data_IF_308077224361
#
_entry.id   IF_308077224361
#
_cell.length_a   1.000
_cell.length_b   1.000
_cell.length_c   1.000
_cell.angle_alpha   90.00
_cell.angle_beta   90.00
_cell.angle_gamma   90.00
#
_symmetry.space_group_name_H-M   'P 1'
#
loop_
_entity.id
_entity.type
_entity.pdbx_description
1 polymer ?
#
# COMPACT_ATOMS: atom_id res chain seq x y z
N UNK A 1 4.23 -58.05 -6.99
CA UNK A 1 3.20 -56.75 -7.55
C UNK A 1 2.66 -55.63 -6.64
N UNK A 2 3.25 -55.14 -5.36
CA UNK A 2 2.58 -54.24 -4.50
C UNK A 2 3.30 -52.93 -3.78
N UNK A 3 4.46 -52.45 -4.58
CA UNK A 3 5.05 -51.58 -4.34
C UNK A 3 4.52 -50.43 -4.88
N UNK A 4 3.38 -50.68 -6.36
CA UNK A 4 3.35 -49.45 -6.84
C UNK A 4 2.34 -48.72 -5.90
N UNK A 5 1.28 -49.12 -4.94
CA UNK A 5 0.26 -48.92 -4.51
C UNK A 5 0.20 -47.76 -3.88
N UNK A 6 1.47 -48.08 -3.51
CA UNK A 6 1.73 -46.73 -1.86
C UNK A 6 2.38 -45.65 -2.27
N UNK A 7 3.22 -45.52 -3.27
CA UNK A 7 3.73 -44.24 -4.12
C UNK A 7 2.63 -43.67 -4.66
N UNK A 8 1.53 -44.47 -5.47
CA UNK A 8 0.50 -43.20 -5.33
C UNK A 8 -0.11 -42.45 -4.76
N UNK A 9 -0.44 -43.21 -3.72
CA UNK A 9 -1.33 -42.51 -2.53
C UNK A 9 -0.60 -41.75 -1.81
N UNK A 10 0.97 -41.60 -1.94
CA UNK A 10 1.84 -40.88 -1.53
C UNK A 10 1.48 -39.59 -2.17
N UNK A 11 1.87 -39.35 -3.53
CA UNK A 11 2.00 -38.80 -4.59
C UNK A 11 0.68 -37.93 -4.36
N UNK A 12 -0.61 -38.21 -4.63
CA UNK A 12 -1.72 -38.22 -4.00
C UNK A 12 -2.21 -36.98 -2.99
N UNK A 13 -1.41 -36.99 -2.07
CA UNK A 13 -1.62 -36.31 -0.88
C UNK A 13 -0.57 -34.67 -1.29
N UNK A 14 0.68 -34.73 -2.03
CA UNK A 14 0.97 -33.43 -2.41
C UNK A 14 0.43 -32.62 -3.66
N UNK A 15 -1.14 -33.15 -4.17
CA UNK A 15 -1.49 -32.69 -5.35
C UNK A 15 -1.95 -31.05 -5.00
N UNK A 16 -2.04 -30.96 -3.58
CA UNK A 16 -2.58 -29.55 -3.36
C UNK A 16 -1.42 -28.13 -3.07
N UNK A 17 -0.30 -29.11 -2.71
CA UNK A 17 0.42 -27.90 -2.45
C UNK A 17 1.30 -27.84 -3.88
N UNK A 18 0.96 -28.22 -4.81
CA UNK A 18 2.01 -27.83 -6.22
C UNK A 18 0.90 -26.74 -6.64
N UNK A 19 -0.35 -26.33 -6.29
CA UNK A 19 -0.96 -25.12 -6.98
C UNK A 19 -0.58 -24.04 -6.05
N UNK A 20 -0.64 -24.13 -4.81
CA UNK A 20 -0.35 -23.02 -3.78
C UNK A 20 1.47 -22.67 -3.84
N UNK A 21 2.07 -23.45 -4.51
CA UNK A 21 3.49 -22.95 -4.84
C UNK A 21 3.66 -22.66 -6.13
N UNK A 22 2.63 -22.94 -6.72
CA UNK A 22 3.05 -21.96 -8.45
C UNK A 22 2.30 -20.90 -8.18
N UNK A 23 1.11 -20.85 -6.99
CA UNK A 23 0.18 -19.23 -7.33
C UNK A 23 1.68 -18.16 -6.54
N UNK A 24 2.19 -18.98 -5.51
CA UNK A 24 3.28 -18.22 -4.42
C UNK A 24 3.96 -17.47 -5.69
N UNK A 25 4.70 -18.46 -6.12
CA UNK A 25 6.00 -18.28 -6.94
C UNK A 25 5.74 -16.99 -8.36
N UNK A 26 4.10 -17.28 -8.84
CA UNK A 26 3.76 -16.33 -9.96
C UNK A 26 3.38 -15.03 -8.94
N UNK A 27 2.99 -14.93 -7.67
CA UNK A 27 3.38 -13.57 -6.76
C UNK A 27 4.62 -13.02 -6.79
N UNK A 28 5.35 -13.52 -6.53
CA UNK A 28 7.08 -12.65 -5.96
C UNK A 28 7.58 -12.04 -7.31
N UNK A 29 7.22 -13.25 -8.51
CA UNK A 29 7.49 -12.53 -10.12
C UNK A 29 6.78 -11.36 -10.62
N UNK A 30 5.51 -11.63 -10.37
CA UNK A 30 4.50 -9.86 -10.20
C UNK A 30 5.38 -9.19 -9.76
N UNK A 31 5.94 -9.18 -8.20
CA UNK A 31 6.13 -8.02 -7.49
C UNK A 31 7.91 -7.93 -7.47
N UNK A 32 8.72 -8.49 -8.56
CA UNK A 32 9.91 -7.76 -8.81
C UNK A 32 10.80 -8.08 -7.60
N UNK A 33 10.42 -9.33 -6.66
CA UNK A 33 11.03 -9.50 -5.53
C UNK A 33 12.38 -10.35 -5.93
N UNK A 34 13.23 -9.71 -4.98
CA UNK A 34 15.18 -9.84 -5.31
C UNK A 34 15.20 -11.30 -5.09
N UNK A 35 16.16 -12.26 -5.43
CA UNK A 35 16.86 -13.36 -5.38
C UNK A 35 16.67 -14.20 -4.47
N UNK A 36 16.92 -13.50 -3.03
CA UNK A 36 16.98 -14.30 -1.55
C UNK A 36 15.44 -14.52 -1.47
N UNK A 37 14.63 -13.95 -2.42
CA UNK A 37 13.26 -14.43 -2.15
C UNK A 37 12.75 -15.61 -2.72
N UNK A 38 13.13 -16.12 -3.82
CA UNK A 38 12.80 -17.54 -4.32
C UNK A 38 13.99 -18.45 -3.54
N UNK A 39 14.97 -17.89 -3.04
CA UNK A 39 15.89 -19.14 -1.97
C UNK A 39 14.99 -18.99 -0.28
N UNK A 40 14.25 -18.91 0.19
CA UNK A 40 13.66 -18.98 1.29
C UNK A 40 12.33 -19.59 0.95
N UNK A 41 11.53 -19.51 -0.38
CA UNK A 41 10.61 -20.92 -0.93
C UNK A 41 11.03 -22.06 -1.09
N UNK A 42 12.73 -22.49 -1.25
CA UNK A 42 12.93 -23.50 -1.40
C UNK A 42 13.39 -23.97 0.01
N UNK A 43 13.73 -22.69 0.82
CA UNK A 43 14.21 -23.67 2.09
C UNK A 43 12.73 -23.81 2.53
N UNK A 44 11.98 -23.07 2.48
CA UNK A 44 10.49 -23.43 3.01
C UNK A 44 10.13 -24.95 2.70
N UNK A 45 10.36 -24.98 1.60
CA UNK A 45 9.68 -26.55 0.63
C UNK A 45 10.40 -27.81 1.12
N UNK A 46 12.01 -27.31 1.48
CA UNK A 46 12.92 -28.31 1.93
C UNK A 46 12.03 -28.39 3.20
N UNK A 47 11.75 -27.70 4.11
CA UNK A 47 11.48 -27.96 5.45
C UNK A 47 10.24 -28.67 5.85
N UNK A 48 9.38 -28.05 4.83
CA UNK A 48 8.25 -28.52 4.43
C UNK A 48 7.80 -30.18 4.43
N UNK A 49 8.76 -30.79 3.33
CA UNK A 49 9.17 -31.90 3.18
C UNK A 49 10.13 -32.69 4.03
N UNK A 50 10.96 -32.38 4.85
CA UNK A 50 11.48 -32.72 6.09
C UNK A 50 10.22 -32.99 7.34
N UNK A 51 9.57 -32.00 7.85
CA UNK A 51 8.48 -31.92 8.62
C UNK A 51 7.12 -33.06 7.97
N UNK A 52 7.31 -32.99 6.90
CA UNK A 52 5.94 -34.24 5.91
C UNK A 52 6.44 -35.74 6.12
N UNK A 53 7.98 -35.74 6.16
CA UNK A 53 8.91 -37.14 6.90
C UNK A 53 8.62 -37.51 7.62
N UNK A 54 8.79 -36.59 8.86
CA UNK A 54 8.44 -36.84 10.37
C UNK A 54 6.99 -36.82 10.52
N UNK A 55 5.98 -36.68 9.77
CA UNK A 55 4.85 -36.48 10.18
C UNK A 55 3.67 -37.38 9.69
N UNK A 56 4.45 -38.56 9.48
CA UNK A 56 4.03 -40.66 9.32
C UNK A 56 3.73 -40.75 10.51
N UNK A 57 4.22 -40.36 11.56
CA UNK A 57 4.89 -40.53 13.46
C UNK A 57 4.06 -39.99 14.58
N UNK A 58 3.15 -39.00 14.27
CA UNK A 58 2.99 -38.31 15.74
C UNK A 58 1.84 -37.49 15.69
N UNK A 59 1.26 -37.79 16.68
CA UNK A 59 0.12 -36.91 17.09
C UNK A 59 -1.04 -35.64 16.99
N UNK A 60 -2.29 -35.81 16.22
CA UNK A 60 -2.53 -34.47 15.71
C UNK A 60 -2.29 -33.36 16.59
N UNK A 61 -2.65 -32.96 17.85
CA UNK A 61 -2.04 -32.18 18.79
C UNK A 61 -0.92 -30.67 18.55
N UNK A 62 0.16 -31.65 18.14
CA UNK A 62 1.27 -31.04 17.39
C UNK A 62 1.02 -30.23 15.98
N UNK A 63 -0.09 -30.97 15.04
CA UNK A 63 -0.27 -30.28 13.88
C UNK A 63 -1.09 -29.31 13.70
N UNK A 64 -2.14 -28.99 15.23
CA UNK A 64 -3.18 -28.06 14.90
C UNK A 64 -2.32 -26.73 15.53
N UNK A 65 -1.22 -26.81 16.63
CA UNK A 65 -0.56 -26.00 16.95
C UNK A 65 0.58 -25.70 16.41
N UNK A 66 1.33 -26.39 15.33
CA UNK A 66 2.15 -25.55 14.45
C UNK A 66 0.88 -25.18 13.89
N UNK A 67 -0.08 -25.16 12.80
CA UNK A 67 -0.50 -24.57 12.14
C UNK A 67 -0.98 -23.01 12.95
N UNK A 68 -1.42 -23.15 14.29
CA UNK A 68 -1.90 -21.81 14.48
C UNK A 68 -0.71 -21.27 14.67
N UNK A 69 0.82 -21.70 15.07
CA UNK A 69 1.77 -21.09 15.33
C UNK A 69 2.20 -20.40 13.82
N UNK A 70 2.38 -21.09 12.82
CA UNK A 70 2.37 -20.49 11.41
C UNK A 70 1.37 -19.54 10.93
N UNK A 71 -0.02 -19.53 11.17
CA UNK A 71 -1.16 -18.25 10.92
C UNK A 71 -0.94 -17.04 11.71
N UNK A 72 -0.46 -17.62 13.09
CA UNK A 72 -0.02 -16.45 14.01
C UNK A 72 1.37 -15.37 13.45
N UNK A 73 2.40 -15.81 13.19
CA UNK A 73 3.74 -15.45 12.16
C UNK A 73 3.08 -14.76 10.93
N UNK A 74 2.43 -15.41 10.19
CA UNK A 74 1.89 -14.26 8.75
C UNK A 74 0.80 -13.21 9.22
N UNK A 75 -0.17 -13.53 10.10
CA UNK A 75 -1.04 -12.36 10.83
C UNK A 75 0.03 -11.12 11.13
N UNK A 76 0.80 -11.75 12.15
CA UNK A 76 1.96 -10.42 12.85
C UNK A 76 2.80 -9.79 11.69
N UNK A 77 3.40 -10.60 10.77
CA UNK A 77 4.35 -10.10 9.57
C UNK A 77 3.13 -9.18 9.00
N UNK A 78 2.04 -9.62 8.56
CA UNK A 78 1.91 -8.61 7.61
C UNK A 78 0.91 -7.52 8.52
N UNK A 79 0.90 -7.36 9.27
CA UNK A 79 0.59 -6.52 10.30
C UNK A 79 1.50 -5.21 10.71
N UNK A 80 2.95 -6.18 10.69
CA UNK A 80 3.82 -5.25 10.86
C UNK A 80 4.55 -4.86 9.59
N UNK A 81 4.27 -5.12 8.38
CA UNK A 81 4.73 -4.74 7.39
C UNK A 81 4.03 -3.62 6.57
N UNK A 82 2.78 -3.41 7.26
CA UNK A 82 1.91 -2.22 6.69
C UNK A 82 2.56 -0.64 7.07
N UNK A 83 2.50 -0.37 5.30
CA UNK A 83 3.78 0.99 5.96
C UNK A 83 3.08 2.52 6.72
N UNK A 84 3.56 2.94 7.58
CA UNK A 84 2.70 4.51 8.59
C UNK A 84 1.99 5.19 7.32
N UNK A 85 1.29 5.51 7.60
CA UNK A 85 0.88 6.90 6.39
C UNK A 85 1.94 7.42 6.35
N UNK A 86 2.75 7.87 5.44
CA UNK A 86 3.74 8.56 4.99
C UNK A 86 3.15 10.02 4.85
N UNK A 87 3.47 10.98 5.32
CA UNK A 87 3.08 12.05 5.01
C UNK A 87 4.31 12.49 3.94
N UNK A 88 3.46 12.90 2.72
CA UNK A 88 4.44 13.49 1.11
C UNK A 88 5.15 14.36 1.49
N UNK A 89 6.62 14.27 1.83
CA UNK A 89 7.47 15.12 2.13
C UNK A 89 8.05 15.77 0.36
N UNK A 90 8.16 16.99 0.44
CA UNK A 90 8.63 17.76 -0.96
C UNK A 90 9.97 17.75 -1.10
N UNK A 91 11.01 18.36 -2.09
CA UNK A 91 11.76 18.68 -2.44
C UNK A 91 12.86 17.19 -2.85
N UNK A 92 12.27 15.76 -2.67
CA UNK A 92 13.05 14.97 -3.44
C UNK A 92 13.45 13.98 -2.25
N UNK A 93 14.97 13.57 -2.51
CA UNK A 93 16.00 12.74 -1.84
C UNK A 93 16.99 13.87 -0.94
N UNK A 94 17.33 15.04 -1.24
CA UNK A 94 18.20 15.96 -0.63
C UNK A 94 17.77 17.26 -0.59
N UNK A 95 16.68 17.51 -0.01
CA UNK A 95 15.82 18.32 0.37
C UNK A 95 16.82 19.72 1.42
N UNK A 96 16.86 20.62 0.20
CA UNK A 96 17.42 21.73 0.92
C UNK A 96 16.53 23.31 1.24
N UNK A 97 16.80 23.81 2.09
CA UNK A 97 15.55 25.16 2.13
C UNK A 97 15.69 25.97 1.12
N UNK A 98 14.64 26.45 0.64
CA UNK A 98 14.77 28.16 0.16
C UNK A 98 15.74 28.87 0.87
N UNK A 99 15.27 30.02 0.63
CA UNK A 99 15.32 31.76 0.94
C UNK A 99 13.81 32.04 1.82
N UNK A 100 14.32 32.69 3.28
CA UNK A 100 12.64 32.77 3.54
C UNK A 100 12.31 33.90 2.59
N UNK A 101 10.75 33.81 2.11
CA UNK A 101 9.99 34.68 1.67
C UNK A 101 8.76 35.37 1.83
N UNK A 102 8.68 36.41 2.04
CA UNK A 102 7.68 37.20 2.54
C UNK A 102 6.21 36.76 2.37
N UNK A 103 5.13 36.44 2.84
CA UNK A 103 3.79 36.87 2.49
C UNK A 103 2.75 37.25 3.16
N UNK A 104 1.87 38.18 2.32
CA UNK A 104 0.74 38.74 3.62
C UNK A 104 0.02 37.87 4.75
N UNK A 105 0.30 36.86 4.97
CA UNK A 105 -0.08 35.95 6.46
C UNK A 105 1.57 35.48 7.09
N UNK A 106 2.70 35.92 6.92
CA UNK A 106 3.81 35.28 7.52
C UNK A 106 4.99 35.35 6.67
N UNK A 107 6.04 34.75 7.28
CA UNK A 107 7.50 34.38 6.67
C UNK A 107 7.44 33.06 6.26
N UNK A 108 7.54 32.54 4.97
CA UNK A 108 7.57 31.28 4.71
C UNK A 108 9.01 31.00 3.90
N UNK A 109 9.32 29.62 4.41
CA UNK A 109 10.91 29.16 3.97
C UNK A 109 9.69 27.71 3.43
N UNK A 110 10.63 27.69 1.63
CA UNK A 110 10.01 25.96 1.57
C UNK A 110 11.33 25.07 0.75
N UNK A 111 11.24 24.02 0.13
CA UNK A 111 12.13 23.59 -0.15
C UNK A 111 12.74 23.25 -1.69
N UNK A 112 14.07 23.23 -2.06
CA UNK A 112 14.45 23.02 -3.36
C UNK A 112 14.65 21.37 -3.70
N UNK A 113 14.01 21.33 -5.52
CA UNK A 113 14.27 20.43 -5.78
C UNK A 113 15.62 20.15 -5.71
N UNK A 114 16.21 18.29 -5.74
CA UNK A 114 17.64 17.54 -5.83
C UNK A 114 18.99 18.34 -6.81
N UNK A 115 17.56 19.10 -7.97
CA UNK A 115 18.99 19.67 -9.08
C UNK A 115 19.12 21.26 -8.74
N UNK A 116 18.26 21.94 -7.44
CA UNK A 116 18.34 23.26 -7.26
C UNK A 116 17.55 24.22 -8.00
N UNK A 117 17.04 23.43 -9.13
CA UNK A 117 16.39 24.39 -10.35
C UNK A 117 15.13 25.24 -9.75
N UNK A 118 14.41 25.01 -9.07
CA UNK A 118 13.30 25.27 -8.32
C UNK A 118 12.73 24.99 -7.23
N UNK A 119 11.96 26.30 -6.17
CA UNK A 119 11.87 25.92 -5.14
C UNK A 119 10.40 25.72 -4.90
N UNK A 120 9.96 24.27 -3.87
CA UNK A 120 8.78 24.18 -3.21
C UNK A 120 8.18 24.36 -2.31
N UNK A 121 7.20 24.99 -1.94
CA UNK A 121 6.35 25.83 -0.94
C UNK A 121 5.02 25.07 -0.67
N UNK A 122 5.20 24.09 0.12
CA UNK A 122 3.99 22.94 0.06
C UNK A 122 3.27 23.21 1.73
N UNK A 123 2.13 22.67 1.44
CA UNK A 123 0.96 22.58 3.06
C UNK A 123 1.25 24.20 3.55
N UNK A 124 1.29 25.64 3.04
CA UNK A 124 1.09 26.26 3.58
C UNK A 124 -0.53 26.17 3.93
N UNK A 125 -1.12 27.08 4.74
CA UNK A 125 -2.43 27.10 5.34
C UNK A 125 -2.64 28.51 4.90
N UNK A 126 -3.84 28.62 3.83
CA UNK A 126 -4.66 29.78 3.80
C UNK A 126 -5.83 30.09 3.95
N UNK A 127 -6.83 28.93 5.15
CA UNK A 127 -7.62 29.25 5.84
C UNK A 127 -7.71 28.13 6.82
N UNK A 128 -8.45 28.94 8.07
CA UNK A 128 -8.60 28.27 9.05
C UNK A 128 -9.77 26.97 8.86
N UNK A 129 -8.88 25.76 8.92
CA UNK A 129 -9.40 24.42 8.77
C UNK A 129 -11.22 24.07 9.34
N UNK A 130 -11.64 23.55 8.01
CA UNK A 130 -13.28 23.65 7.79
C UNK A 130 -13.66 22.52 8.41
N UNK A 131 -13.18 22.85 9.76
CA UNK A 131 -14.20 21.46 11.08
C UNK A 131 -15.08 22.38 11.87
N UNK A 132 -15.50 21.14 12.68
CA UNK A 132 -16.91 21.50 13.78
C UNK A 132 -17.64 22.38 13.54
N UNK A 133 -17.93 23.51 13.46
CA UNK A 133 -18.86 24.70 13.25
C UNK A 133 -18.52 25.03 12.13
N UNK A 134 -17.37 25.31 11.86
CA UNK A 134 -16.91 25.60 10.07
C UNK A 134 -17.20 24.97 8.83
N UNK A 135 -17.79 23.73 9.32
CA UNK A 135 -18.08 22.70 8.18
C UNK A 135 -19.41 23.77 7.31
N UNK A 136 -19.00 23.24 6.08
CA UNK A 136 -20.16 23.82 5.30
C UNK A 136 -20.08 25.46 5.68
N UNK A 137 -19.26 25.71 5.70
CA UNK A 137 -19.12 27.40 6.02
C UNK A 137 -17.95 28.09 4.89
N UNK A 138 -18.26 29.28 4.08
CA UNK A 138 -16.66 30.07 3.52
C UNK A 138 -15.60 29.62 4.30
N UNK A 139 -14.65 29.31 3.75
CA UNK A 139 -13.34 29.50 4.57
C UNK A 139 -13.22 30.89 5.28
N UNK A 140 -12.38 30.75 6.07
CA UNK A 140 -12.19 31.46 7.23
C UNK A 140 -10.76 32.25 7.29
N UNK A 141 -10.58 33.32 6.59
CA UNK A 141 -9.00 33.86 6.70
C UNK A 141 -7.95 33.68 7.80
N UNK A 142 -6.76 33.45 7.78
CA UNK A 142 -6.08 33.44 9.16
C UNK A 142 -5.71 34.82 9.47
N UNK A 143 -5.28 34.70 10.75
CA UNK A 143 -4.18 34.97 11.62
C UNK A 143 -3.00 35.25 10.88
N UNK A 144 -2.15 36.69 10.61
CA UNK A 144 -0.94 36.27 10.33
C UNK A 144 -0.13 35.83 11.21
N UNK A 145 1.06 34.47 10.77
CA UNK A 145 1.75 33.95 11.26
C UNK A 145 2.97 34.39 12.22
N UNK A 146 3.29 34.49 13.43
CA UNK A 146 4.11 35.10 14.08
C UNK A 146 5.54 33.90 14.02
N UNK A 147 6.49 34.63 13.01
CA UNK A 147 7.21 32.99 12.51
C UNK A 147 7.34 32.87 11.37
N UNK A 148 8.45 32.17 10.83
CA UNK A 148 8.83 31.55 9.68
C UNK A 148 7.90 29.97 9.33
N UNK A 149 7.36 29.56 8.68
CA UNK A 149 6.29 28.50 8.40
C UNK A 149 7.20 28.00 7.24
N UNK A 150 7.96 26.72 7.82
CA UNK A 150 8.27 25.44 7.03
C UNK A 150 7.26 24.99 6.11
N UNK A 151 7.59 25.03 4.87
CA UNK A 151 6.05 24.59 4.04
C UNK A 151 7.40 23.85 3.13
N UNK A 152 7.88 22.26 3.72
CA UNK A 152 8.19 21.51 3.32
C UNK A 152 7.57 19.75 2.97
N UNK A 153 6.39 19.86 3.43
CA UNK A 153 5.45 18.75 3.54
C UNK A 153 4.12 19.03 2.61
N UNK A 154 3.51 18.77 2.20
CA UNK A 154 2.20 18.34 1.60
C UNK A 154 1.03 18.11 2.66
N UNK A 155 0.29 18.61 2.76
CA UNK A 155 -0.79 18.49 3.91
C UNK A 155 -1.94 17.35 3.44
N UNK A 156 -2.84 16.78 4.30
CA UNK A 156 -3.84 15.57 3.99
C UNK A 156 -4.80 16.62 3.02
N UNK A 157 -4.93 15.63 2.13
CA UNK A 157 -5.89 15.15 0.90
C UNK A 157 -7.52 15.43 1.75
N UNK A 158 -8.28 16.47 0.99
CA UNK A 158 -9.52 16.92 1.55
C UNK A 158 -10.63 15.31 1.47
N UNK A 159 -10.91 14.95 2.34
CA UNK A 159 -12.16 13.69 2.37
C UNK A 159 -12.97 13.55 1.26
N UNK A 160 -12.35 12.79 0.32
CA UNK A 160 -13.48 12.33 -1.17
C UNK A 160 -13.56 11.01 -1.19
N UNK A 161 -14.78 10.28 -1.52
CA UNK A 161 -15.51 8.56 -2.08
C UNK A 161 -13.77 8.72 -3.15
N UNK A 162 -13.12 7.47 -2.47
CA UNK A 162 -11.91 6.83 -3.66
C UNK A 162 -12.51 6.20 -4.40
N UNK A 163 -12.57 6.34 -5.62
CA UNK A 163 -12.91 5.85 -7.02
C UNK A 163 -12.37 4.74 -6.89
N UNK A 164 -13.09 3.50 -7.01
CA UNK A 164 -13.06 2.19 -7.08
C UNK A 164 -13.05 1.86 -8.58
N UNK A 165 -12.60 0.71 -9.39
CA UNK A 165 -12.29 0.20 -10.32
C UNK A 165 -14.65 0.25 -10.91
N UNK A 166 -14.93 -0.04 -10.10
CA UNK A 166 -16.26 -0.12 -10.86
C UNK A 166 -17.07 1.08 -10.28
N UNK A 167 -17.02 2.27 -10.08
CA UNK A 167 -17.36 3.55 -10.10
C UNK A 167 -17.09 4.52 -11.04
N UNK A 168 -15.77 3.67 -11.47
CA UNK A 168 -14.90 4.84 -12.79
C UNK A 168 -15.64 4.32 -14.34
N UNK A 169 -15.95 2.70 -14.13
CA UNK A 169 -16.11 2.09 -15.29
C UNK A 169 -17.95 2.83 -15.32
N UNK A 170 -18.69 2.52 -14.21
CA UNK A 170 -19.94 2.74 -14.05
C UNK A 170 -19.81 4.33 -14.65
N UNK A 171 -19.04 5.66 -14.14
CA UNK A 171 -19.27 6.95 -14.74
C UNK A 171 -18.60 7.03 -15.91
N UNK A 172 -17.80 5.91 -16.66
CA UNK A 172 -17.52 6.19 -18.24
C UNK A 172 -18.68 5.85 -19.16
N UNK A 173 -19.61 4.59 -18.58
CA UNK A 173 -20.92 4.33 -19.34
C UNK A 173 -22.46 5.19 -19.40
N UNK A 174 -21.94 6.08 -17.86
CA UNK A 174 -22.48 7.08 -18.06
C UNK A 174 -22.33 8.19 -19.00
N UNK A 175 -21.26 8.77 -18.96
CA UNK A 175 -21.26 9.78 -19.82
C UNK A 175 -21.33 9.38 -21.23
N UNK A 176 -20.84 8.19 -21.67
CA UNK A 176 -20.92 7.74 -22.93
C UNK A 176 -22.65 7.84 -23.56
N UNK A 177 -23.28 7.29 -22.66
CA UNK A 177 -24.45 7.44 -22.84
C UNK A 177 -25.53 8.74 -23.29
N UNK A 178 -24.69 9.57 -22.32
CA UNK A 178 -24.95 11.29 -22.03
C UNK A 178 -24.64 12.18 -23.57
N UNK A 179 -23.71 11.66 -24.19
CA UNK A 179 -23.17 12.01 -24.92
C UNK A 179 -24.04 11.77 -26.15
N UNK A 180 -24.62 10.56 -26.35
CA UNK A 180 -25.84 10.24 -27.80
C UNK A 180 -27.11 10.45 -27.67
N UNK A 181 -27.30 11.49 -26.36
CA UNK A 181 -28.84 11.95 -25.83
C UNK A 181 -28.97 13.20 -26.25
N UNK A 182 -27.74 13.84 -26.24
CA UNK A 182 -27.50 15.16 -26.47
C UNK A 182 -27.32 16.01 -27.80
N UNK A 183 -27.64 15.13 -29.07
CA UNK A 183 -27.88 15.45 -30.51
C UNK A 183 -29.57 15.45 -31.17
N UNK A 184 -30.42 15.97 -30.41
CA UNK A 184 -32.00 15.87 -30.71
C UNK A 184 -32.40 16.99 -29.64
N UNK A 185 -31.60 18.25 -30.52
CA UNK A 185 -32.43 19.83 -30.12
C UNK A 185 -33.08 19.87 -31.31
N UNK A 186 -34.50 20.36 -31.23
CA UNK A 186 -35.47 20.24 -32.39
C UNK A 186 -35.54 21.27 -33.17
#
# INVERSE_FOLDING_TARGET
>A
MSRNAGITKSLIRWLPLVPLTATAALVLWLNRSPWWGWALIGVLLVAAGAAARRWLRGHVLLQTGAWMLAAAIVCTTAVGMYPPPTVRDAGGNDPQPTEVVPTHDGLVRGVLIDDRSTGIFAGIPYAHAPVGKLRWRAPQPLQPRTGVFTGDRFSSAPIQSTSTFFTRARRWSRCHSRTHSSTRIP
#
